data_IF_531149112712
#
_entry.id   IF_531149112712
#
_cell.length_a   1.000
_cell.length_b   1.000
_cell.length_c   1.000
_cell.angle_alpha   90.00
_cell.angle_beta   90.00
_cell.angle_gamma   90.00
#
_symmetry.space_group_name_H-M   'P 1'
#
loop_
_entity.id
_entity.type
_entity.pdbx_description
1 polymer ?
#
# COMPACT_ATOMS: atom_id res chain seq x y z
N UNK A 1 -20.30 40.94 -23.41
CA UNK A 1 -18.73 41.48 -23.14
C UNK A 1 -18.32 41.16 -24.56
N UNK A 2 -17.98 42.55 -25.11
CA UNK A 2 -17.48 42.04 -26.38
C UNK A 2 -16.14 41.90 -26.48
N UNK A 3 -15.40 40.68 -26.90
CA UNK A 3 -13.79 40.26 -27.36
C UNK A 3 -13.46 41.98 -27.81
N UNK A 4 -12.76 43.18 -27.68
CA UNK A 4 -12.12 43.87 -28.37
C UNK A 4 -10.83 43.78 -27.59
N UNK A 5 -10.19 42.33 -28.57
CA UNK A 5 -9.12 41.89 -28.80
C UNK A 5 -8.68 41.94 -30.29
N UNK A 6 -7.38 42.41 -30.39
CA UNK A 6 -7.11 42.88 -32.00
C UNK A 6 -7.37 41.11 -32.92
N UNK A 7 -6.57 39.93 -31.95
CA UNK A 7 -7.26 38.59 -32.47
C UNK A 7 -8.60 38.50 -32.92
N UNK A 8 -9.66 38.79 -32.69
CA UNK A 8 -11.20 38.95 -32.72
C UNK A 8 -11.31 39.68 -34.33
N UNK A 9 -10.47 40.57 -34.25
CA UNK A 9 -10.77 41.33 -35.35
C UNK A 9 -10.04 41.08 -36.73
N UNK A 10 -9.25 40.48 -36.37
CA UNK A 10 -8.43 40.05 -37.68
C UNK A 10 -8.62 38.35 -37.81
N UNK A 11 -8.89 38.02 -37.17
CA UNK A 11 -9.56 36.25 -37.34
C UNK A 11 -10.47 36.25 -38.96
N UNK A 12 -11.21 36.91 -39.20
CA UNK A 12 -12.04 36.79 -40.33
C UNK A 12 -11.41 38.02 -41.16
N UNK A 13 -10.90 38.56 -40.98
CA UNK A 13 -10.43 39.60 -42.05
C UNK A 13 -9.87 39.27 -43.56
N UNK A 14 -10.03 39.08 -44.30
CA UNK A 14 -9.51 38.95 -45.72
C UNK A 14 -8.44 39.17 -46.05
N UNK A 15 -7.42 38.27 -46.43
CA UNK A 15 -5.57 38.88 -46.77
C UNK A 15 -5.63 39.93 -47.39
N UNK A 16 -6.70 40.56 -48.45
CA UNK A 16 -6.01 41.85 -49.41
C UNK A 16 -6.70 42.81 -48.34
N UNK A 17 -7.26 43.08 -47.43
CA UNK A 17 -7.36 43.95 -46.29
C UNK A 17 -6.52 43.91 -45.50
N UNK A 18 -5.47 43.43 -45.38
CA UNK A 18 -4.61 43.39 -44.33
C UNK A 18 -3.57 44.70 -44.93
N UNK A 19 -3.31 45.75 -43.88
CA UNK A 19 -2.50 47.00 -44.17
C UNK A 19 -1.23 46.56 -43.14
N UNK A 20 -0.16 47.58 -43.36
CA UNK A 20 0.76 47.56 -42.39
C UNK A 20 0.58 48.05 -41.18
N UNK A 21 -0.46 48.66 -41.21
CA UNK A 21 -0.49 49.76 -39.85
C UNK A 21 -1.63 47.98 -39.16
N UNK A 22 -2.59 47.87 -39.87
CA UNK A 22 -3.27 46.32 -39.07
C UNK A 22 -2.03 45.55 -38.54
N UNK A 23 -1.45 45.18 -39.43
CA UNK A 23 0.13 44.09 -38.67
C UNK A 23 0.84 44.68 -37.80
N UNK A 24 1.27 46.05 -37.92
CA UNK A 24 2.15 46.45 -36.82
C UNK A 24 1.12 46.78 -35.36
N UNK A 25 0.08 47.02 -35.32
CA UNK A 25 -1.60 46.83 -34.01
C UNK A 25 -1.17 45.51 -33.15
N UNK A 26 -1.55 44.53 -34.41
CA UNK A 26 -1.26 43.05 -34.10
C UNK A 26 0.25 42.57 -33.59
N UNK A 27 1.49 42.99 -33.76
CA UNK A 27 2.19 42.81 -33.39
C UNK A 27 2.64 43.67 -32.36
N UNK A 28 1.98 44.69 -31.67
CA UNK A 28 1.76 45.49 -30.43
C UNK A 28 1.67 44.92 -29.56
N UNK A 29 0.27 44.31 -29.67
CA UNK A 29 -0.39 43.76 -28.75
C UNK A 29 -0.38 42.31 -28.38
N UNK A 30 1.11 41.90 -28.69
CA UNK A 30 1.90 40.93 -28.10
C UNK A 30 0.90 39.35 -27.76
N UNK A 31 -0.17 39.17 -28.31
CA UNK A 31 -1.23 38.44 -28.36
C UNK A 31 -0.68 37.08 -29.57
N UNK A 32 -0.16 36.01 -28.83
CA UNK A 32 0.45 34.74 -29.36
C UNK A 32 -0.15 34.20 -30.54
N UNK A 33 -1.99 34.91 -30.77
CA UNK A 33 -2.31 33.82 -31.59
C UNK A 33 -2.66 34.49 -32.61
N UNK A 34 -2.28 35.93 -32.78
CA UNK A 34 -2.44 36.83 -34.30
C UNK A 34 -1.20 36.24 -35.09
N UNK A 35 -0.09 35.58 -34.74
CA UNK A 35 0.36 34.24 -35.79
C UNK A 35 -0.32 33.61 -36.56
N UNK A 36 -1.54 33.19 -35.75
CA UNK A 36 -2.09 32.61 -36.91
C UNK A 36 -3.16 32.88 -37.95
N UNK A 37 -3.48 34.11 -37.90
CA UNK A 37 -4.34 35.43 -38.30
C UNK A 37 -3.74 36.27 -39.10
N UNK A 38 -2.35 36.13 -39.35
CA UNK A 38 -1.38 37.73 -40.01
C UNK A 38 -1.26 36.86 -41.42
N UNK A 39 -1.73 37.56 -42.48
CA UNK A 39 -1.06 36.24 -43.58
C UNK A 39 0.44 36.59 -43.98
N UNK A 40 0.84 35.43 -44.48
CA UNK A 40 1.58 34.95 -44.29
C UNK A 40 3.14 35.81 -45.39
N UNK A 41 2.73 36.61 -46.10
CA UNK A 41 3.69 37.59 -46.52
C UNK A 41 4.17 38.62 -45.93
N UNK A 42 3.02 38.93 -44.62
CA UNK A 42 3.75 40.27 -43.72
C UNK A 42 4.17 39.95 -42.51
N UNK A 43 4.51 38.49 -42.43
CA UNK A 43 5.35 37.77 -41.28
C UNK A 43 6.99 37.43 -41.35
N UNK A 44 7.73 37.97 -40.80
CA UNK A 44 8.86 38.60 -40.99
C UNK A 44 9.60 37.63 -39.61
N UNK A 45 10.65 37.14 -40.29
CA UNK A 45 11.74 36.52 -38.77
C UNK A 45 11.37 37.83 -37.24
N UNK A 46 11.72 39.15 -37.43
CA UNK A 46 11.97 39.87 -36.44
C UNK A 46 10.67 40.35 -36.23
N UNK A 47 9.43 40.12 -37.20
CA UNK A 47 7.98 40.06 -36.52
C UNK A 47 7.26 39.15 -35.44
N UNK A 48 8.12 38.25 -35.74
CA UNK A 48 7.69 36.75 -35.27
C UNK A 48 8.36 36.80 -33.90
N UNK A 49 9.54 37.23 -33.53
CA UNK A 49 10.18 37.02 -32.76
C UNK A 49 10.10 38.21 -31.68
N UNK A 50 9.32 39.45 -32.04
CA UNK A 50 8.71 40.32 -30.87
C UNK A 50 7.60 40.03 -30.92
N UNK A 51 6.74 39.24 -31.42
CA UNK A 51 5.45 38.50 -30.97
C UNK A 51 5.97 37.41 -29.63
N UNK A 52 6.47 36.29 -30.19
CA UNK A 52 6.83 35.52 -28.84
C UNK A 52 7.47 36.01 -27.64
N UNK A 53 8.64 36.98 -27.87
CA UNK A 53 9.18 37.84 -26.58
C UNK A 53 8.14 38.16 -25.79
N UNK A 54 7.04 39.08 -26.42
CA UNK A 54 6.45 39.96 -25.87
C UNK A 54 5.50 39.03 -25.24
N UNK A 55 5.23 37.79 -25.86
CA UNK A 55 3.88 37.12 -25.46
C UNK A 55 3.63 36.87 -23.82
N UNK A 56 2.98 36.65 -23.28
CA UNK A 56 2.97 35.97 -21.69
C UNK A 56 2.62 34.68 -21.69
N UNK A 57 3.31 33.77 -20.21
CA UNK A 57 2.83 32.49 -20.67
C UNK A 57 1.64 32.13 -20.12
N UNK A 58 0.59 31.94 -21.15
CA UNK A 58 -0.56 31.53 -21.01
C UNK A 58 -0.75 30.33 -21.84
N UNK A 59 -2.20 29.96 -21.78
CA UNK A 59 -2.60 28.53 -22.53
C UNK A 59 -3.30 28.60 -23.73
N UNK A 60 -2.91 29.97 -24.07
CA UNK A 60 -2.83 30.39 -25.57
C UNK A 60 -2.04 30.21 -26.76
N UNK A 61 -2.02 29.80 -27.75
CA UNK A 61 -1.31 29.29 -28.77
C UNK A 61 -1.52 29.76 -29.99
N UNK A 62 -0.83 29.35 -31.12
CA UNK A 62 -0.74 29.74 -32.45
C UNK A 62 -0.41 28.02 -33.84
N UNK A 63 -0.97 28.33 -34.82
CA UNK A 63 -0.79 27.59 -35.58
C UNK A 63 0.49 27.38 -36.34
N UNK A 64 1.40 26.95 -35.89
CA UNK A 64 3.20 26.54 -36.54
C UNK A 64 2.73 26.57 -38.44
N UNK A 65 2.04 25.75 -39.16
CA UNK A 65 1.08 25.84 -40.29
C UNK A 65 1.19 27.19 -40.80
N UNK A 66 1.09 28.29 -40.26
CA UNK A 66 0.21 29.46 -41.18
C UNK A 66 1.50 30.32 -41.17
N UNK A 67 2.39 30.18 -40.36
CA UNK A 67 3.95 30.54 -40.62
C UNK A 67 4.60 30.06 -42.08
N UNK A 68 5.24 30.81 -43.06
CA UNK A 68 5.68 30.44 -43.57
C UNK A 68 6.95 30.05 -43.21
N UNK A 69 7.41 28.91 -44.21
CA UNK A 69 8.40 27.91 -43.91
C UNK A 69 10.02 28.45 -43.41
N UNK A 70 10.44 29.65 -44.63
CA UNK A 70 11.30 30.26 -44.33
C UNK A 70 11.47 31.12 -43.11
N UNK A 71 10.42 31.30 -42.74
CA UNK A 71 10.31 31.77 -40.95
C UNK A 71 10.25 30.87 -39.44
N UNK A 72 9.99 29.72 -40.14
CA UNK A 72 10.37 28.88 -38.85
C UNK A 72 11.50 28.26 -38.23
N UNK A 73 12.17 29.08 -38.01
CA UNK A 73 13.34 28.83 -36.98
C UNK A 73 13.12 27.85 -35.92
N UNK A 74 13.92 27.10 -35.54
CA UNK A 74 14.42 25.87 -34.29
C UNK A 74 13.59 26.77 -32.94
N UNK A 75 14.16 27.92 -32.43
CA UNK A 75 13.35 28.43 -31.63
C UNK A 75 12.25 28.47 -31.77
N UNK A 76 11.53 29.25 -33.10
CA UNK A 76 10.50 29.32 -33.53
C UNK A 76 9.27 28.24 -33.30
N UNK A 77 10.01 26.78 -34.00
CA UNK A 77 9.92 25.54 -34.06
C UNK A 77 9.15 25.17 -32.42
N UNK A 78 10.42 25.51 -31.83
CA UNK A 78 10.34 24.82 -30.10
C UNK A 78 9.30 25.36 -29.04
N UNK A 79 8.70 27.04 -29.71
CA UNK A 79 7.88 27.40 -28.96
C UNK A 79 7.05 27.08 -29.18
N UNK A 80 6.58 26.67 -30.55
CA UNK A 80 4.88 26.45 -31.40
C UNK A 80 4.59 24.75 -30.25
N UNK A 81 5.69 24.06 -30.64
CA UNK A 81 5.67 22.54 -29.82
C UNK A 81 4.70 22.52 -28.77
N UNK A 82 5.47 23.43 -27.98
CA UNK A 82 5.53 23.48 -26.53
C UNK A 82 4.16 23.73 -25.98
N UNK A 83 3.71 25.19 -26.71
CA UNK A 83 2.68 25.76 -26.43
C UNK A 83 1.03 24.38 -27.17
N UNK A 84 1.90 23.95 -28.18
CA UNK A 84 0.45 22.78 -28.81
C UNK A 84 1.13 22.26 -29.49
N UNK A 85 1.27 20.54 -28.96
CA UNK A 85 2.06 19.64 -29.23
C UNK A 85 2.00 19.22 -30.60
N UNK A 86 0.56 19.66 -31.37
CA UNK A 86 0.14 19.43 -32.80
C UNK A 86 0.63 19.74 -33.72
N UNK A 87 1.36 21.21 -33.45
CA UNK A 87 2.57 21.73 -34.07
C UNK A 87 3.22 21.32 -34.78
N UNK A 88 4.20 20.03 -34.30
CA UNK A 88 4.84 19.53 -34.60
C UNK A 88 5.17 18.66 -35.98
N UNK A 89 3.55 18.64 -37.02
CA UNK A 89 3.65 17.95 -38.20
C UNK A 89 3.70 19.30 -39.00
N UNK A 90 3.59 20.75 -38.46
CA UNK A 90 4.56 21.82 -39.19
C UNK A 90 5.72 21.89 -39.05
N UNK A 91 6.42 21.05 -38.51
CA UNK A 91 7.89 21.29 -37.74
C UNK A 91 8.62 20.82 -38.81
N UNK A 92 9.77 21.24 -39.87
CA UNK A 92 10.50 20.74 -40.56
C UNK A 92 11.40 19.63 -39.93
N UNK A 93 11.32 18.00 -40.88
CA UNK A 93 11.60 16.66 -40.30
C UNK A 93 12.99 17.18 -39.51
N UNK A 94 14.20 17.92 -40.29
CA UNK A 94 15.34 17.73 -39.63
C UNK A 94 15.49 18.95 -38.53
N UNK A 95 14.56 19.60 -38.25
CA UNK A 95 14.05 20.79 -36.61
C UNK A 95 13.49 20.14 -35.64
N UNK A 96 13.50 18.73 -36.28
CA UNK A 96 12.48 18.17 -34.88
C UNK A 96 13.43 17.80 -33.89
N UNK A 97 13.60 18.31 -32.76
CA UNK A 97 14.55 18.04 -31.40
C UNK A 97 13.87 16.88 -30.79
N UNK A 98 14.86 16.08 -30.12
CA UNK A 98 14.66 15.29 -28.75
C UNK A 98 13.49 15.38 -27.68
N UNK A 99 13.67 16.85 -27.42
CA UNK A 99 12.90 18.23 -26.23
C UNK A 99 11.35 17.93 -26.81
N UNK A 100 11.52 18.17 -28.04
CA UNK A 100 9.78 18.10 -28.90
C UNK A 100 8.93 16.80 -28.74
N UNK A 101 9.99 15.56 -29.41
CA UNK A 101 9.29 14.43 -28.94
C UNK A 101 8.82 13.94 -28.45
N UNK A 102 10.06 14.24 -26.65
CA UNK A 102 9.37 13.94 -25.50
C UNK A 102 8.57 14.71 -25.14
N UNK A 103 7.96 15.90 -25.19
CA UNK A 103 6.82 17.01 -25.06
C UNK A 103 5.77 16.24 -26.16
N UNK A 104 6.19 15.75 -27.30
CA UNK A 104 4.61 15.34 -27.85
C UNK A 104 4.11 13.65 -27.59
N UNK A 105 5.35 13.44 -26.73
CA UNK A 105 5.05 11.70 -25.98
C UNK A 105 4.12 12.01 -24.65
N UNK A 106 4.76 12.85 -23.79
CA UNK A 106 4.17 13.77 -22.81
C UNK A 106 2.74 14.17 -22.48
N UNK A 107 2.44 14.51 -23.82
CA UNK A 107 0.92 15.77 -23.60
C UNK A 107 0.22 15.62 -24.59
N UNK A 108 0.59 14.34 -25.70
CA UNK A 108 0.00 14.24 -26.96
C UNK A 108 -1.32 12.97 -26.67
N UNK A 109 -1.66 12.69 -25.16
CA UNK A 109 -2.13 11.68 -25.06
C UNK A 109 -3.42 11.88 -26.19
N UNK A 110 -3.44 10.26 -26.29
CA UNK A 110 -4.71 9.62 -27.39
C UNK A 110 -5.01 10.31 -28.72
N UNK A 111 -3.90 10.73 -28.87
CA UNK A 111 -3.65 10.75 -30.63
C UNK A 111 -2.15 10.34 -31.15
N UNK A 112 -2.69 8.71 -31.27
CA UNK A 112 -1.27 8.10 -31.73
C UNK A 112 -1.07 8.64 -33.19
N UNK A 113 -1.55 9.23 -33.61
CA UNK A 113 -0.98 9.78 -35.40
C UNK A 113 0.26 10.56 -35.16
N UNK A 114 0.23 11.46 -33.93
CA UNK A 114 1.49 12.35 -33.34
C UNK A 114 2.67 11.93 -33.52
N UNK A 115 2.89 10.62 -33.14
CA UNK A 115 4.18 9.96 -32.78
C UNK A 115 4.47 9.40 -34.57
N UNK A 116 4.00 9.71 -35.75
CA UNK A 116 4.30 9.56 -37.06
C UNK A 116 5.57 10.86 -37.35
N UNK A 117 5.38 11.75 -36.50
CA UNK A 117 5.99 13.04 -37.19
C UNK A 117 7.11 12.99 -35.80
N UNK A 118 7.47 11.64 -35.47
CA UNK A 118 8.83 11.87 -34.48
C UNK A 118 9.94 11.02 -35.64
N UNK A 119 11.07 11.69 -35.97
CA UNK A 119 11.99 10.99 -36.66
C UNK A 119 12.69 9.89 -36.42
N UNK A 120 12.82 8.61 -37.08
CA UNK A 120 13.42 8.01 -36.70
C UNK A 120 14.63 8.01 -36.25
N UNK A 121 15.42 8.91 -36.20
CA UNK A 121 16.66 9.15 -35.81
C UNK A 121 16.82 9.57 -34.01
N UNK A 122 15.16 9.98 -33.94
CA UNK A 122 15.52 10.12 -32.50
C UNK A 122 14.90 9.21 -31.93
N UNK A 123 14.50 8.26 -31.79
CA UNK A 123 13.71 6.74 -30.92
C UNK A 123 14.95 6.16 -30.54
N UNK A 124 15.09 6.03 -29.43
CA UNK A 124 15.93 4.94 -28.77
C UNK A 124 14.93 4.21 -27.74
N UNK A 125 15.30 2.99 -26.79
CA UNK A 125 14.34 2.06 -25.91
C UNK A 125 13.91 3.65 -24.72
N UNK A 126 14.12 4.08 -24.63
CA UNK A 126 13.78 5.09 -23.66
C UNK A 126 13.09 6.32 -24.13
N UNK A 127 12.86 6.48 -25.15
CA UNK A 127 11.80 7.27 -25.53
C UNK A 127 10.63 6.48 -25.94
N UNK A 128 10.80 5.12 -26.55
CA UNK A 128 9.86 4.32 -26.82
C UNK A 128 9.18 4.01 -25.02
N UNK A 129 9.85 3.70 -24.40
CA UNK A 129 9.03 3.01 -23.26
C UNK A 129 8.97 4.52 -22.23
N UNK A 130 8.56 5.71 -22.48
CA UNK A 130 8.41 6.75 -22.16
C UNK A 130 7.13 7.40 -22.79
N UNK A 131 6.80 6.60 -24.58
CA UNK A 131 5.79 6.40 -25.28
C UNK A 131 4.44 5.60 -24.66
N UNK A 132 5.02 3.93 -24.58
CA UNK A 132 4.29 3.27 -23.92
C UNK A 132 3.71 3.94 -22.55
N UNK A 133 4.39 4.40 -21.99
CA UNK A 133 4.58 4.37 -20.27
C UNK A 133 3.09 5.11 -20.45
N UNK A 134 3.09 6.47 -21.43
CA UNK A 134 2.16 7.71 -21.60
C UNK A 134 0.96 7.43 -21.86
N UNK A 135 0.93 6.34 -23.13
CA UNK A 135 -0.28 6.03 -23.82
C UNK A 135 -1.20 4.92 -23.36
N UNK A 136 -0.02 3.76 -22.18
CA UNK A 136 -0.85 2.63 -22.15
C UNK A 136 -1.45 2.66 -20.66
N UNK A 137 -0.62 3.75 -19.83
CA UNK A 137 -0.73 3.87 -18.86
C UNK A 137 -1.78 4.70 -17.82
N UNK A 138 -3.01 4.83 -18.47
CA UNK A 138 -4.23 5.27 -17.78
C UNK A 138 -5.10 4.58 -16.61
N UNK A 139 -5.19 4.39 -15.80
CA UNK A 139 -5.66 3.43 -14.76
C UNK A 139 -7.44 3.50 -15.03
N UNK A 140 -8.01 4.20 -15.68
CA UNK A 140 -8.85 4.45 -15.44
C UNK A 140 -9.97 4.23 -17.07
N UNK A 141 -9.29 3.70 -18.17
CA UNK A 141 -9.20 3.59 -19.89
C UNK A 141 -9.36 1.94 -20.37
N UNK A 142 -8.57 1.09 -19.53
CA UNK A 142 -7.77 0.15 -20.58
C UNK A 142 -8.74 -1.35 -20.16
N UNK A 143 -10.06 -0.95 -19.90
CA UNK A 143 -11.00 -1.94 -19.76
C UNK A 143 -10.96 -3.49 -20.06
N UNK A 144 -9.81 -3.65 -21.31
CA UNK A 144 -9.74 -5.05 -21.81
C UNK A 144 -8.34 -4.97 -22.03
N UNK A 145 -7.93 -6.25 -21.79
CA UNK A 145 -6.44 -6.85 -22.38
C UNK A 145 -6.45 -6.68 -23.51
N UNK A 146 -7.13 -6.90 -24.84
CA UNK A 146 -6.96 -6.39 -26.13
C UNK A 146 -6.53 -5.66 -26.35
N UNK A 147 -6.96 -4.41 -25.98
CA UNK A 147 -6.88 -2.78 -26.14
C UNK A 147 -5.51 -2.44 -25.66
N UNK A 148 -4.88 -2.92 -24.34
CA UNK A 148 -4.09 -2.64 -24.13
C UNK A 148 -2.64 -3.40 -25.15
N UNK A 149 -3.10 -4.12 -25.37
CA UNK A 149 -2.36 -5.20 -26.45
C UNK A 149 -2.07 -4.45 -28.26
N UNK A 150 -3.30 -4.24 -28.36
CA UNK A 150 -3.43 -3.62 -29.73
C UNK A 150 -2.47 -1.86 -29.62
N UNK A 151 -3.09 -1.18 -28.49
CA UNK A 151 -2.34 0.30 -28.40
C UNK A 151 -0.40 0.14 -28.25
N UNK A 152 -0.29 -1.27 -27.34
CA UNK A 152 1.30 -1.38 -27.12
C UNK A 152 2.12 -1.74 -28.66
N UNK A 153 1.05 -2.66 -29.57
CA UNK A 153 1.75 -2.66 -31.03
C UNK A 153 1.69 -1.44 -31.76
N UNK A 154 1.01 -0.96 -31.69
CA UNK A 154 0.54 0.31 -32.55
C UNK A 154 1.77 1.13 -32.30
N UNK A 155 2.27 1.56 -30.73
CA UNK A 155 3.40 2.57 -30.55
C UNK A 155 4.37 1.68 -31.26
N UNK A 156 4.79 0.35 -31.34
CA UNK A 156 6.11 -0.29 -31.51
C UNK A 156 6.08 -0.63 -32.96
N UNK A 157 5.27 -0.16 -33.50
CA UNK A 157 4.94 0.33 -35.14
C UNK A 157 5.54 1.23 -35.91
N UNK A 158 5.85 2.45 -34.58
CA UNK A 158 6.51 3.95 -34.83
C UNK A 158 7.50 3.85 -34.71
N UNK A 159 8.21 2.68 -33.97
CA UNK A 159 9.38 2.46 -32.86
C UNK A 159 10.64 1.74 -34.11
N UNK A 160 11.51 2.23 -34.48
CA UNK A 160 12.44 1.79 -35.81
C UNK A 160 12.95 0.18 -35.51
N UNK A 161 12.85 -0.46 -36.29
CA UNK A 161 13.23 -2.00 -36.37
C UNK A 161 14.88 -2.19 -35.29
N UNK A 162 16.07 -1.26 -35.52
CA UNK A 162 16.92 -1.58 -35.00
C UNK A 162 16.97 -0.83 -33.38
N UNK A 163 15.61 -0.23 -32.87
CA UNK A 163 15.57 0.06 -31.51
C UNK A 163 14.70 -1.54 -30.83
N UNK A 164 14.04 -2.18 -31.21
CA UNK A 164 13.55 -3.24 -31.05
C UNK A 164 14.40 -4.53 -30.88
N UNK A 165 15.72 -4.24 -30.07
CA UNK A 165 16.14 -5.30 -29.68
C UNK A 165 15.85 -6.33 -28.49
N UNK A 166 16.40 -7.55 -28.47
CA UNK A 166 16.14 -8.57 -27.45
C UNK A 166 15.79 -7.44 -25.86
N UNK A 167 17.09 -6.77 -26.05
CA UNK A 167 16.94 -6.11 -24.49
C UNK A 167 15.98 -4.81 -24.52
N UNK A 168 15.63 -4.43 -25.46
CA UNK A 168 14.55 -3.67 -25.19
C UNK A 168 13.07 -4.25 -25.03
N UNK A 169 13.22 -5.26 -25.71
CA UNK A 169 11.77 -5.99 -24.89
C UNK A 169 11.86 -6.66 -23.84
N UNK A 170 13.27 -7.03 -23.26
CA UNK A 170 13.11 -7.31 -21.86
C UNK A 170 13.21 -6.03 -20.77
N UNK A 171 13.55 -4.86 -21.12
CA UNK A 171 13.01 -3.57 -20.32
C UNK A 171 12.24 -3.26 -20.29
N UNK A 172 10.65 -3.41 -21.46
CA UNK A 172 9.93 -3.42 -20.61
C UNK A 172 9.05 -4.39 -19.72
N UNK A 173 9.58 -5.35 -19.02
CA UNK A 173 9.20 -5.69 -18.21
C UNK A 173 9.28 -4.56 -16.98
N UNK A 174 10.80 -4.06 -17.12
CA UNK A 174 11.66 -3.36 -15.89
C UNK A 174 11.17 -1.94 -15.87
N UNK A 175 10.97 -1.28 -16.87
CA UNK A 175 11.07 -0.21 -17.06
C UNK A 175 9.15 0.69 -17.56
N UNK A 176 8.70 0.02 -17.87
CA UNK A 176 7.29 0.44 -18.32
C UNK A 176 6.19 0.29 -17.33
N UNK A 177 5.69 -0.65 -16.91
CA UNK A 177 5.01 -0.94 -15.68
C UNK A 177 3.27 -1.57 -16.24
N UNK A 178 4.26 -1.70 -17.45
CA UNK A 178 3.00 -2.86 -18.40
C UNK A 178 2.46 -3.94 -17.96
N UNK A 179 1.61 -4.62 -17.84
CA UNK A 179 0.86 -5.70 -17.77
C UNK A 179 2.23 -7.02 -18.36
N UNK A 180 2.33 -7.67 -17.43
CA UNK A 180 3.41 -8.80 -17.94
C UNK A 180 2.52 -9.80 -19.22
N UNK A 181 1.09 -9.79 -19.45
CA UNK A 181 0.64 -10.47 -19.83
C UNK A 181 0.16 -9.72 -21.41
N UNK A 182 0.47 -8.30 -21.44
CA UNK A 182 0.91 -7.65 -22.65
C UNK A 182 1.83 -7.41 -23.21
N UNK A 183 2.89 -7.59 -21.96
CA UNK A 183 4.07 -7.72 -22.77
C UNK A 183 4.84 -8.80 -23.41
N UNK A 184 3.91 -10.18 -23.07
CA UNK A 184 4.46 -11.20 -23.45
C UNK A 184 3.83 -11.65 -24.80
N UNK A 185 2.40 -10.60 -24.82
CA UNK A 185 1.72 -10.81 -26.14
C UNK A 185 2.55 -10.27 -27.59
N UNK A 186 2.76 -8.97 -27.10
CA UNK A 186 4.03 -8.33 -28.46
C UNK A 186 5.32 -8.53 -28.72
N UNK A 187 5.61 -8.89 -27.52
CA UNK A 187 7.08 -9.39 -27.36
C UNK A 187 7.68 -10.61 -28.50
N UNK A 188 7.96 -10.39 -29.54
CA UNK A 188 8.65 -11.66 -30.84
C UNK A 188 9.05 -13.12 -30.91
N UNK A 189 8.41 -13.74 -31.23
CA UNK A 189 8.96 -15.34 -30.76
C UNK A 189 10.27 -15.68 -30.87
N UNK A 190 11.13 -15.12 -31.52
CA UNK A 190 12.38 -15.19 -31.73
C UNK A 190 13.17 -14.84 -30.25
N UNK A 191 12.60 -13.84 -29.47
CA UNK A 191 13.25 -13.06 -28.23
C UNK A 191 12.44 -14.09 -27.66
N UNK A 192 11.67 -14.86 -27.05
CA UNK A 192 11.13 -15.84 -26.21
C UNK A 192 11.92 -16.97 -26.10
N UNK A 193 13.19 -16.80 -25.87
CA UNK A 193 13.99 -18.28 -24.90
C UNK A 193 13.88 -18.36 -23.48
N UNK A 194 14.82 -18.94 -23.09
CA UNK A 194 15.10 -19.10 -21.87
C UNK A 194 15.71 -17.86 -20.67
N UNK A 195 16.27 -17.00 -21.00
CA UNK A 195 16.84 -15.45 -21.05
C UNK A 195 15.67 -15.12 -20.54
N UNK A 196 14.79 -15.00 -21.46
CA UNK A 196 13.28 -14.58 -21.34
C UNK A 196 12.61 -14.64 -20.45
N UNK A 197 11.96 -15.71 -20.45
CA UNK A 197 11.25 -16.53 -19.19
C UNK A 197 12.16 -16.44 -17.93
N UNK A 198 13.43 -16.57 -17.87
CA UNK A 198 13.73 -16.43 -16.91
C UNK A 198 13.27 -15.07 -15.73
N UNK A 199 13.57 -13.78 -16.88
CA UNK A 199 13.13 -12.52 -16.84
C UNK A 199 11.65 -12.46 -16.31
N UNK A 200 10.84 -13.16 -17.12
CA UNK A 200 9.57 -12.88 -16.64
C UNK A 200 8.96 -13.40 -15.43
N UNK A 201 10.01 -14.74 -14.71
CA UNK A 201 9.97 -15.19 -13.77
C UNK A 201 9.46 -14.40 -12.73
N UNK A 202 10.40 -13.25 -12.86
CA UNK A 202 10.71 -12.19 -11.58
C UNK A 202 9.24 -11.09 -11.46
N UNK A 203 8.27 -11.46 -12.79
CA UNK A 203 7.35 -10.09 -12.83
C UNK A 203 5.67 -11.31 -12.92
N UNK A 204 6.03 -12.41 -13.19
CA UNK A 204 4.80 -13.27 -13.41
C UNK A 204 5.26 -14.53 -14.15
N UNK A 205 5.22 -15.62 -12.68
CA UNK A 205 5.52 -17.15 -13.14
C UNK A 205 4.04 -17.84 -13.95
N UNK A 206 2.82 -16.90 -14.11
CA UNK A 206 1.70 -17.67 -14.67
C UNK A 206 1.59 -17.85 -16.44
N UNK A 207 2.96 -17.24 -16.78
CA UNK A 207 3.44 -16.65 -18.03
C UNK A 207 4.60 -17.92 -18.40
N UNK A 208 5.17 -18.32 -17.57
CA UNK A 208 6.37 -19.41 -17.71
C UNK A 208 5.89 -20.40 -18.46
N UNK A 209 5.99 -20.88 -19.18
CA UNK A 209 6.08 -22.47 -19.63
C UNK A 209 6.31 -23.70 -18.80
N UNK A 210 5.50 -24.63 -17.90
CA UNK A 210 5.96 -25.35 -17.04
C UNK A 210 7.24 -26.41 -17.54
N UNK A 211 7.70 -26.59 -18.88
CA UNK A 211 8.38 -27.18 -19.25
C UNK A 211 9.62 -26.43 -18.97
N UNK A 212 9.93 -24.78 -18.87
CA UNK A 212 11.25 -24.46 -18.85
C UNK A 212 11.64 -24.34 -17.47
N UNK A 213 10.79 -24.76 -16.26
CA UNK A 213 10.80 -24.88 -14.76
C UNK A 213 12.10 -24.96 -14.69
N UNK A 214 13.28 -24.56 -13.82
CA UNK A 214 14.35 -24.75 -13.47
C UNK A 214 14.91 -24.16 -11.83
N UNK A 215 15.68 -24.47 -11.52
CA UNK A 215 16.82 -23.29 -10.50
C UNK A 215 16.56 -22.34 -10.35
N UNK A 216 17.08 -22.06 -11.53
CA UNK A 216 17.26 -20.43 -12.17
C UNK A 216 15.89 -19.50 -12.65
N UNK A 217 15.13 -19.99 -12.56
CA UNK A 217 13.27 -19.61 -13.05
C UNK A 217 12.91 -19.52 -11.44
N UNK A 218 12.95 -20.90 -10.38
CA UNK A 218 12.94 -19.97 -9.21
C UNK A 218 13.52 -19.16 -8.38
N UNK A 219 14.46 -19.27 -8.84
CA UNK A 219 15.98 -18.11 -8.04
C UNK A 219 15.25 -17.16 -8.34
N UNK A 220 15.09 -16.44 -9.39
CA UNK A 220 14.97 -15.26 -10.34
C UNK A 220 13.35 -14.77 -9.63
N UNK A 221 11.98 -15.59 -9.46
CA UNK A 221 10.36 -14.95 -8.84
C UNK A 221 11.17 -15.56 -7.26
N UNK A 222 11.91 -16.48 -6.93
CA UNK A 222 12.20 -15.37 -5.23
C UNK A 222 12.88 -14.51 -5.38
N UNK A 223 13.96 -14.34 -5.58
CA UNK A 223 15.04 -13.37 -5.78
C UNK A 223 14.46 -12.05 -6.31
N UNK A 224 12.85 -11.49 -6.77
CA UNK A 224 12.23 -10.69 -7.53
C UNK A 224 11.99 -9.30 -6.24
N UNK A 225 12.53 -8.00 -6.42
CA UNK A 225 11.82 -7.09 -5.74
C UNK A 225 10.68 -6.68 -6.22
N UNK A 226 9.50 -7.52 -6.62
CA UNK A 226 8.31 -7.20 -6.73
C UNK A 226 7.44 -8.39 -5.93
N UNK A 227 6.52 -7.76 -5.59
CA UNK A 227 6.11 -8.53 -4.90
C UNK A 227 4.98 -9.24 -5.00
N UNK A 228 4.53 -9.20 -6.18
CA UNK A 228 3.28 -9.94 -7.17
C UNK A 228 3.44 -10.77 -7.73
N UNK A 229 4.32 -11.65 -8.42
CA UNK A 229 5.19 -12.52 -9.77
C UNK A 229 4.48 -14.14 -8.98
N UNK A 230 3.49 -14.59 -8.27
CA UNK A 230 2.83 -15.48 -7.83
C UNK A 230 3.83 -16.89 -7.28
N UNK A 231 5.09 -16.70 -7.56
CA UNK A 231 5.76 -17.35 -6.14
C UNK A 231 4.74 -18.26 -5.12
N UNK A 232 3.71 -17.32 -4.42
CA UNK A 232 3.36 -18.09 -3.50
C UNK A 232 1.93 -19.07 -4.01
N UNK A 233 1.79 -18.69 -5.50
CA UNK A 233 0.50 -19.82 -5.75
C UNK A 233 1.20 -21.09 -5.55
N UNK A 234 -0.12 -21.48 -4.60
CA UNK A 234 0.25 -23.42 -4.74
C UNK A 234 0.09 -24.34 -5.95
N UNK A 235 -0.09 -23.43 -7.15
CA UNK A 235 -0.13 -23.98 -8.77
C UNK A 235 1.40 -23.80 -9.29
N UNK A 236 1.76 -22.70 -8.86
CA UNK A 236 3.23 -22.45 -9.67
C UNK A 236 4.47 -23.02 -8.39
N UNK A 237 4.16 -22.76 -7.19
CA UNK A 237 5.34 -23.30 -6.17
C UNK A 237 5.38 -24.80 -6.36
N UNK A 238 3.97 -25.41 -6.43
CA UNK A 238 4.52 -27.02 -6.30
C UNK A 238 5.35 -27.91 -7.14
N UNK A 239 4.91 -27.38 -8.41
CA UNK A 239 6.39 -27.93 -9.48
C UNK A 239 7.81 -27.79 -8.94
N UNK A 240 7.53 -25.75 -8.84
CA UNK A 240 9.20 -25.51 -8.73
C UNK A 240 9.86 -26.37 -7.14
N UNK A 241 9.08 -26.73 -6.02
CA UNK A 241 9.70 -26.52 -4.91
C UNK A 241 10.60 -28.17 -4.97
N UNK A 242 10.72 -28.52 -6.36
CA UNK A 242 11.52 -29.53 -6.36
C UNK A 242 13.19 -28.86 -6.39
N UNK A 243 13.11 -27.91 -6.79
CA UNK A 243 14.26 -27.18 -6.71
C UNK A 243 14.79 -26.05 -5.87
N UNK A 244 14.00 -26.45 -4.85
CA UNK A 244 14.12 -25.84 -3.19
C UNK A 244 15.97 -26.23 -2.74
N UNK A 245 16.80 -25.14 -2.58
CA UNK A 245 18.04 -25.52 -2.11
C UNK A 245 17.57 -24.41 -0.54
N UNK A 246 18.99 -24.68 0.32
CA UNK A 246 18.83 -24.25 1.46
C UNK A 246 18.73 -21.89 1.11
N UNK A 247 19.39 -21.46 0.53
CA UNK A 247 19.80 -20.05 -0.05
C UNK A 247 18.46 -19.79 0.02
N UNK A 248 17.91 -20.39 -1.46
CA UNK A 248 16.23 -20.05 -1.95
C UNK A 248 15.01 -19.83 -0.65
N UNK A 249 15.07 -21.11 0.13
CA UNK A 249 14.36 -21.50 1.32
C UNK A 249 14.33 -19.53 2.26
N UNK A 250 15.76 -20.03 2.98
CA UNK A 250 16.00 -18.73 3.70
C UNK A 250 15.64 -17.39 3.02
N UNK A 251 15.47 -16.75 1.64
CA UNK A 251 15.25 -15.81 1.03
C UNK A 251 13.69 -15.97 0.79
N UNK A 252 13.12 -17.28 0.66
CA UNK A 252 11.62 -16.80 1.04
C UNK A 252 10.93 -16.86 2.64
N UNK A 253 11.86 -16.95 3.38
CA UNK A 253 11.40 -16.99 4.58
C UNK A 253 11.75 -15.13 5.29
N UNK A 254 12.37 -14.80 4.38
CA UNK A 254 12.66 -13.33 4.43
C UNK A 254 11.43 -12.55 3.90
N UNK A 255 11.13 -12.99 2.89
CA UNK A 255 10.10 -12.41 2.03
C UNK A 255 8.28 -12.17 2.04
N UNK A 256 7.96 -14.38 1.81
CA UNK A 256 7.25 -14.48 2.58
C UNK A 256 7.03 -15.53 3.50
N UNK A 257 7.20 -14.75 4.44
CA UNK A 257 7.16 -15.60 5.78
C UNK A 257 6.02 -16.68 6.46
N UNK A 258 4.74 -16.36 5.40
CA UNK A 258 3.79 -17.31 5.43
C UNK A 258 3.75 -18.54 4.87
N UNK A 259 5.06 -18.64 3.44
CA UNK A 259 4.67 -20.29 3.04
C UNK A 259 5.67 -21.28 3.95
N UNK A 260 6.10 -20.77 5.16
CA UNK A 260 6.85 -21.75 5.92
C UNK A 260 5.87 -23.10 5.84
N UNK A 261 4.53 -23.34 6.44
CA UNK A 261 3.92 -24.54 6.52
C UNK A 261 4.10 -25.38 5.18
N UNK A 262 3.99 -24.87 3.64
CA UNK A 262 3.91 -24.92 2.54
C UNK A 262 5.43 -25.93 2.20
N UNK A 263 6.26 -25.30 2.83
CA UNK A 263 7.82 -26.22 2.69
C UNK A 263 7.93 -27.84 2.95
N UNK A 264 8.54 -28.36 1.86
CA UNK A 264 9.41 -29.81 2.33
C UNK A 264 9.52 -29.56 3.93
N UNK A 265 9.17 -31.34 4.25
CA UNK A 265 10.00 -31.58 5.55
C UNK A 265 11.04 -31.11 5.66
N UNK A 266 12.12 -31.60 5.15
CA UNK A 266 13.50 -30.88 5.16
C UNK A 266 13.98 -30.22 5.04
N UNK A 267 13.13 -28.95 5.21
CA UNK A 267 13.34 -27.61 4.91
C UNK A 267 12.64 -26.79 6.42
N UNK A 268 11.47 -27.84 6.80
CA UNK A 268 11.40 -26.93 8.31
C UNK A 268 11.93 -27.11 9.67
N UNK A 269 13.10 -25.94 9.61
CA UNK A 269 13.79 -26.05 10.60
C UNK A 269 13.36 -25.53 11.96
N UNK A 270 13.82 -25.13 13.11
CA UNK A 270 13.65 -24.33 14.46
C UNK A 270 14.45 -22.81 14.28
N UNK A 271 15.31 -22.94 12.71
CA UNK A 271 16.45 -21.61 12.79
C UNK A 271 15.56 -20.83 11.83
N UNK A 272 15.11 -21.47 10.87
CA UNK A 272 13.97 -20.93 9.77
C UNK A 272 12.58 -20.49 9.73
N UNK A 273 12.07 -21.21 11.26
CA UNK A 273 10.53 -20.93 11.41
C UNK A 273 11.43 -19.47 12.39
N UNK A 274 12.33 -19.24 13.12
CA UNK A 274 12.98 -17.63 13.55
C UNK A 274 12.64 -17.12 12.66
N UNK A 275 13.39 -17.11 11.63
CA UNK A 275 13.52 -16.27 10.17
C UNK A 275 11.98 -15.70 9.84
N UNK A 276 10.65 -17.07 9.57
CA UNK A 276 10.11 -16.38 9.20
C UNK A 276 8.84 -15.46 10.10
N UNK A 277 9.04 -16.07 11.50
CA UNK A 277 8.51 -15.24 12.59
C UNK A 277 8.61 -14.16 12.51
N UNK A 278 10.06 -13.52 12.48
CA UNK A 278 11.08 -12.19 12.55
C UNK A 278 10.71 -11.04 11.62
N UNK A 279 10.39 -12.06 10.35
CA UNK A 279 9.74 -11.03 9.04
C UNK A 279 8.03 -11.03 8.85
N UNK A 280 7.74 -11.63 9.79
CA UNK A 280 5.99 -11.78 9.89
C UNK A 280 5.50 -10.12 10.33
N UNK A 281 4.11 -9.64 9.30
CA UNK A 281 4.01 -8.41 10.17
C UNK A 281 2.29 -8.98 10.43
N UNK A 282 2.18 -9.81 10.44
CA UNK A 282 0.43 -10.49 10.95
C UNK A 282 0.84 -11.87 11.28
N UNK A 283 -0.10 -11.75 12.99
CA UNK A 283 0.11 -12.75 13.52
C UNK A 283 -0.34 -14.38 12.92
N UNK A 284 -1.25 -14.43 12.02
CA UNK A 284 -1.89 -15.33 11.56
C UNK A 284 -0.65 -16.28 10.35
N UNK A 285 0.53 -15.27 9.90
CA UNK A 285 1.34 -15.80 8.89
C UNK A 285 1.93 -17.30 9.04
N UNK A 286 2.59 -17.33 10.53
CA UNK A 286 3.16 -18.30 11.31
C UNK A 286 2.26 -19.03 12.16
N UNK A 287 1.67 -20.25 11.15
CA UNK A 287 1.01 -21.40 11.86
C UNK A 287 1.38 -21.96 11.95
N UNK A 288 1.86 -22.75 12.93
CA UNK A 288 1.95 -24.21 13.68
C UNK A 288 1.23 -25.12 13.27
N UNK A 289 1.04 -26.13 13.12
CA UNK A 289 0.48 -27.37 13.23
C UNK A 289 0.62 -28.27 14.93
N UNK A 290 -0.27 -27.76 15.75
CA UNK A 290 0.08 -28.83 16.65
C UNK A 290 0.36 -29.28 17.17
N UNK A 291 0.30 -30.93 16.15
CA UNK A 291 0.08 -32.23 16.19
C UNK A 291 1.16 -32.83 15.29
N UNK A 292 1.90 -32.00 14.53
CA UNK A 292 2.93 -32.78 13.20
C UNK A 292 4.24 -31.57 13.76
N UNK A 293 4.08 -30.07 13.95
CA UNK A 293 5.23 -29.62 13.91
C UNK A 293 5.54 -28.89 15.69
N UNK A 294 5.15 -29.94 16.57
CA UNK A 294 5.58 -29.67 17.70
C UNK A 294 7.41 -29.36 18.46
N UNK A 295 7.34 -30.51 17.79
CA UNK A 295 9.05 -30.51 17.19
C UNK A 295 9.91 -28.91 17.05
N UNK A 296 9.14 -28.42 16.71
CA UNK A 296 10.00 -27.26 15.82
C UNK A 296 10.00 -26.03 17.00
N UNK A 297 9.46 -26.13 17.99
CA UNK A 297 9.16 -25.25 19.42
C UNK A 297 10.39 -25.69 20.42
N UNK A 298 11.38 -25.31 20.03
CA UNK A 298 12.58 -24.73 20.68
C UNK A 298 12.23 -23.42 21.66
N UNK A 299 13.54 -23.04 22.56
CA UNK A 299 13.52 -22.13 23.46
C UNK A 299 13.62 -21.01 22.31
N UNK A 300 14.18 -20.68 21.61
CA UNK A 300 14.47 -20.06 20.65
C UNK A 300 13.54 -19.56 19.53
N UNK A 301 12.64 -20.11 19.00
CA UNK A 301 11.47 -20.36 18.42
C UNK A 301 10.33 -19.95 19.41
N UNK A 302 10.41 -20.17 21.05
CA UNK A 302 9.38 -19.81 21.62
C UNK A 302 9.26 -18.05 21.92
N UNK A 303 10.83 -17.83 21.81
CA UNK A 303 11.03 -16.12 21.97
C UNK A 303 11.31 -15.55 21.16
N UNK A 304 11.03 -16.14 19.36
CA UNK A 304 10.49 -15.01 18.79
C UNK A 304 9.01 -14.71 18.74
N UNK A 305 8.21 -15.95 18.53
CA UNK A 305 7.01 -15.92 19.22
C UNK A 305 6.61 -14.44 20.46
N UNK A 306 7.63 -14.90 21.25
CA UNK A 306 7.33 -13.94 22.03
C UNK A 306 7.36 -12.64 21.68
N UNK A 307 8.85 -11.87 21.50
CA UNK A 307 8.95 -10.52 20.41
C UNK A 307 7.78 -10.49 19.24
N UNK A 308 7.23 -11.18 18.73
CA UNK A 308 6.69 -10.59 18.12
C UNK A 308 5.20 -10.23 18.40
N UNK A 309 4.78 -10.48 19.63
CA UNK A 309 4.15 -9.57 20.93
C UNK A 309 2.84 -9.97 20.03
N UNK A 310 2.18 -10.96 19.66
CA UNK A 310 0.80 -11.56 19.11
C UNK A 310 0.32 -13.41 19.74
N UNK A 311 -0.21 -13.90 19.20
CA UNK A 311 -0.58 -14.55 19.33
C UNK A 311 0.63 -15.61 19.23
N UNK A 312 0.39 -16.66 20.25
CA UNK A 312 1.60 -18.04 20.24
C UNK A 312 0.83 -18.97 20.15
N UNK A 313 1.63 -20.13 19.51
CA UNK A 313 1.47 -21.59 19.93
C UNK A 313 1.00 -22.00 21.22
N UNK A 314 0.89 -23.22 21.77
CA UNK A 314 1.35 -24.20 22.81
C UNK A 314 2.17 -24.20 22.77
N UNK A 315 2.99 -23.54 24.09
CA UNK A 315 4.72 -23.57 24.36
C UNK A 315 4.73 -25.03 24.83
N UNK A 316 5.75 -25.51 24.83
CA UNK A 316 6.12 -26.97 25.36
C UNK A 316 6.61 -26.49 26.79
N UNK A 317 6.21 -27.44 27.66
CA UNK A 317 6.26 -27.91 29.13
C UNK A 317 7.57 -27.12 29.64
N UNK A 318 8.64 -27.97 28.98
CA UNK A 318 10.50 -27.85 28.99
C UNK A 318 11.11 -26.34 28.80
N UNK A 319 10.32 -25.40 27.99
CA UNK A 319 10.35 -24.34 27.95
C UNK A 319 10.72 -23.14 28.94
N UNK A 320 9.41 -23.75 29.92
CA UNK A 320 9.15 -22.64 30.96
C UNK A 320 10.18 -22.88 32.11
N UNK A 321 10.97 -21.72 32.24
CA UNK A 321 11.94 -22.02 33.37
C UNK A 321 11.96 -19.97 33.45
N UNK A 322 12.68 -19.68 34.86
CA UNK A 322 12.55 -18.27 35.25
C UNK A 322 13.14 -17.95 34.32
N UNK A 323 13.74 -17.81 34.06
CA UNK A 323 14.86 -17.10 32.50
C UNK A 323 13.92 -16.99 31.64
N UNK A 324 13.17 -17.74 31.61
CA UNK A 324 11.99 -17.59 29.89
C UNK A 324 10.80 -16.73 30.59
N UNK A 325 10.23 -16.80 31.68
CA UNK A 325 9.82 -15.97 32.29
C UNK A 325 10.21 -14.95 32.24
N UNK A 326 10.81 -14.17 32.33
CA UNK A 326 11.79 -13.17 32.62
C UNK A 326 11.87 -12.44 31.41
N UNK A 327 12.34 -13.03 30.22
CA UNK A 327 11.93 -12.59 28.82
C UNK A 327 11.11 -12.41 28.45
N UNK A 328 9.67 -13.30 28.80
CA UNK A 328 8.67 -13.19 28.65
C UNK A 328 7.89 -11.87 28.81
N UNK A 329 8.29 -11.20 30.02
CA UNK A 329 8.02 -10.09 31.02
C UNK A 329 8.88 -8.79 30.26
N UNK A 330 9.79 -9.26 29.86
CA UNK A 330 10.66 -8.05 28.82
C UNK A 330 9.78 -7.97 27.47
N UNK A 331 9.79 -8.54 26.45
CA UNK A 331 9.46 -8.70 25.62
C UNK A 331 7.99 -8.80 25.03
N UNK A 332 7.53 -9.00 25.80
CA UNK A 332 5.90 -10.15 25.51
C UNK A 332 5.23 -9.05 26.14
N UNK A 333 5.00 -7.93 25.11
CA UNK A 333 3.92 -6.96 26.08
C UNK A 333 2.30 -7.26 26.04
N UNK A 334 1.81 -7.86 25.20
CA UNK A 334 0.71 -8.34 24.91
C UNK A 334 -0.05 -9.31 26.33
N UNK A 335 1.08 -9.67 26.99
CA UNK A 335 0.80 -10.93 27.97
C UNK A 335 0.30 -12.37 27.16
N UNK A 336 -0.40 -12.60 26.27
CA UNK A 336 -1.49 -13.74 25.21
C UNK A 336 -0.22 -14.91 25.39
N UNK A 337 0.67 -14.71 26.21
CA UNK A 337 1.77 -15.82 26.84
C UNK A 337 1.19 -16.46 28.07
N UNK A 338 0.86 -15.45 28.70
CA UNK A 338 0.45 -16.21 30.23
C UNK A 338 -0.04 -16.22 30.34
N UNK A 339 -1.29 -17.01 29.54
CA UNK A 339 -2.59 -17.92 30.35
C UNK A 339 -1.56 -19.49 29.81
N UNK A 340 -0.38 -19.54 29.35
CA UNK A 340 -0.40 -20.74 29.33
C UNK A 340 1.10 -21.15 30.15
N UNK A 341 1.62 -20.08 30.99
CA UNK A 341 2.68 -19.86 32.27
C UNK A 341 2.25 -21.00 33.12
N UNK A 342 2.84 -21.93 33.60
CA UNK A 342 2.53 -22.91 34.64
C UNK A 342 2.46 -21.73 36.65
N UNK A 343 1.21 -21.98 36.89
CA UNK A 343 0.64 -21.61 37.83
C UNK A 343 2.30 -21.06 39.45
N UNK A 344 3.11 -22.22 39.46
CA UNK A 344 4.33 -21.66 40.01
C UNK A 344 5.19 -21.00 39.26
N UNK A 345 5.37 -20.50 38.85
CA UNK A 345 6.00 -19.12 37.99
C UNK A 345 4.91 -17.68 37.75
N UNK A 346 3.89 -18.05 38.78
CA UNK A 346 3.02 -16.47 39.18
C UNK A 346 3.73 -15.97 40.42
N UNK A 347 3.68 -14.82 39.84
CA UNK A 347 4.13 -13.92 40.89
C UNK A 347 3.62 -12.46 40.96
N UNK A 348 3.32 -11.88 42.85
CA UNK A 348 2.57 -10.32 41.94
C UNK A 348 2.74 -9.89 41.00
N UNK A 349 3.86 -9.37 40.80
CA UNK A 349 4.52 -8.34 39.73
C UNK A 349 4.05 -9.13 38.23
N UNK A 350 4.12 -10.24 38.09
CA UNK A 350 3.67 -10.81 36.47
C UNK A 350 2.48 -10.59 36.61
N UNK A 351 1.19 -10.87 37.53
CA UNK A 351 0.52 -11.09 37.43
C UNK A 351 -0.21 -9.61 37.42
N UNK A 352 0.50 -8.26 37.88
CA UNK A 352 0.03 -7.20 38.37
C UNK A 352 -0.11 -6.69 36.78
N UNK A 353 0.99 -6.43 36.50
CA UNK A 353 1.49 -6.35 34.87
C UNK A 353 0.83 -7.13 33.72
N UNK A 354 -0.08 -8.03 34.07
CA UNK A 354 -0.99 -8.96 33.20
C UNK A 354 -2.27 -8.44 33.21
N UNK A 355 -2.72 -7.69 34.81
CA UNK A 355 -3.58 -6.81 35.00
C UNK A 355 -4.13 -6.07 34.37
N UNK A 356 -2.85 -4.82 34.40
CA UNK A 356 -2.67 -3.32 34.12
C UNK A 356 -2.74 -3.41 32.98
N UNK A 357 -2.71 -4.49 31.59
CA UNK A 357 -2.83 -4.59 30.55
C UNK A 357 -4.18 -5.08 29.85
N UNK A 358 -4.84 -6.12 30.45
CA UNK A 358 -5.91 -6.58 30.67
C UNK A 358 -6.27 -6.90 31.35
N UNK A 359 -7.71 -6.45 32.14
CA UNK A 359 -8.87 -7.36 33.13
C UNK A 359 -8.93 -8.65 32.42
N UNK A 360 -9.01 -9.02 31.23
CA UNK A 360 -9.51 -10.76 30.94
C UNK A 360 -8.50 -11.62 31.64
N UNK A 361 -7.29 -11.30 31.80
CA UNK A 361 -6.13 -12.20 32.41
C UNK A 361 -6.37 -12.76 33.76
N UNK A 362 -7.61 -12.14 34.37
CA UNK A 362 -7.78 -12.23 35.81
C UNK A 362 -8.27 -13.75 35.53
N UNK A 363 -8.93 -14.37 34.69
CA UNK A 363 -8.97 -15.60 34.59
C UNK A 363 -8.39 -16.47 34.52
N UNK A 364 -6.40 -16.28 34.52
CA UNK A 364 -5.25 -16.82 34.13
C UNK A 364 -4.86 -16.97 35.75
N UNK A 365 -5.22 -16.14 36.32
CA UNK A 365 -4.18 -15.69 37.10
C UNK A 365 -4.45 -17.67 38.65
N UNK A 366 -3.46 -17.55 39.38
CA UNK A 366 -3.72 -18.46 40.35
C UNK A 366 -4.61 -17.54 41.60
N UNK A 367 -5.58 -18.29 42.11
CA UNK A 367 -6.47 -17.60 43.13
C UNK A 367 -5.95 -16.80 44.29
N UNK A 368 -4.51 -17.21 44.85
CA UNK A 368 -3.79 -16.38 45.58
C UNK A 368 -2.97 -15.18 44.88
N UNK A 369 -2.58 -15.04 44.01
CA UNK A 369 -2.54 -13.19 43.60
C UNK A 369 -4.13 -12.42 43.13
N UNK A 370 -4.72 -12.62 43.06
CA UNK A 370 -6.25 -12.24 42.98
C UNK A 370 -6.24 -11.66 44.06
N UNK A 371 -5.97 -9.79 44.16
CA UNK A 371 -5.95 -9.04 45.39
C UNK A 371 -7.76 -8.48 45.38
N UNK A 372 -7.84 -8.07 46.56
CA UNK A 372 -9.21 -7.51 46.51
C UNK A 372 -9.63 -6.76 45.80
N UNK A 373 -8.99 -5.69 45.54
CA UNK A 373 -8.87 -4.77 44.25
C UNK A 373 -9.59 -4.88 42.78
N UNK A 374 -8.49 -6.09 41.89
CA UNK A 374 -8.58 -6.56 41.39
C UNK A 374 -9.84 -7.64 41.34
N UNK A 375 -10.66 -7.86 42.43
CA UNK A 375 -11.64 -8.58 42.59
C UNK A 375 -12.60 -7.74 42.53
N UNK A 376 -12.74 -6.52 43.30
CA UNK A 376 -13.96 -5.45 43.44
C UNK A 376 -14.19 -4.85 41.70
N UNK A 377 -13.14 -5.08 41.19
CA UNK A 377 -13.36 -4.25 39.49
C UNK A 377 -14.00 -5.20 38.70
N UNK A 378 -13.08 -6.00 38.45
CA UNK A 378 -13.60 -7.34 37.83
C UNK A 378 -15.29 -7.27 37.91
N UNK A 379 -15.41 -7.67 39.56
CA UNK A 379 -16.80 -8.04 39.65
C UNK A 379 -17.76 -7.07 39.05
N UNK A 380 -17.44 -5.91 39.29
CA UNK A 380 -19.01 -4.75 38.74
C UNK A 380 -18.66 -4.96 36.77
N UNK A 381 -17.71 -5.59 36.25
CA UNK A 381 -17.66 -5.83 34.66
C UNK A 381 -18.48 -6.43 34.39
N UNK A 382 -18.69 -7.78 35.48
CA UNK A 382 -19.72 -8.81 35.72
C UNK A 382 -19.71 -10.12 34.57
N UNK A 383 -18.34 -9.94 33.47
CA UNK A 383 -18.08 -10.53 32.44
C UNK A 383 -16.97 -11.95 32.96
N UNK A 384 -16.33 -10.89 34.17
CA UNK A 384 -15.42 -11.57 34.97
C UNK A 384 -15.33 -12.24 36.46
N UNK A 385 -16.75 -12.26 36.97
CA UNK A 385 -17.09 -12.30 38.49
C UNK A 385 -16.87 -14.15 38.77
N UNK A 386 -17.14 -14.86 37.39
CA UNK A 386 -16.49 -15.83 37.62
C UNK A 386 -14.86 -16.64 38.30
N UNK A 387 -14.15 -15.71 37.76
CA UNK A 387 -12.95 -15.86 38.09
C UNK A 387 -12.58 -15.37 39.79
N UNK A 388 -13.75 -14.50 40.35
CA UNK A 388 -12.92 -13.70 41.79
C UNK A 388 -13.40 -15.38 42.46
N UNK A 389 -12.36 -15.33 43.75
CA UNK A 389 -12.69 -16.38 44.73
C UNK A 389 -13.44 -15.86 45.72
N UNK A 390 -14.61 -17.01 45.94
CA UNK A 390 -15.56 -16.48 46.58
C UNK A 390 -15.63 -16.09 48.17
N UNK A 391 -14.52 -16.18 48.39
CA UNK A 391 -14.12 -15.73 50.04
C UNK A 391 -13.70 -14.47 50.25
N UNK A 392 -13.37 -13.65 49.06
CA UNK A 392 -13.78 -12.26 48.90
C UNK A 392 -15.87 -12.32 49.26
N UNK A 393 -16.41 -12.35 48.60
CA UNK A 393 -17.42 -12.06 48.49
C UNK A 393 -18.31 -12.36 49.73
N UNK A 394 -17.87 -13.48 50.45
CA UNK A 394 -18.55 -13.69 51.55
C UNK A 394 -18.08 -13.46 53.11
N UNK A 395 -16.34 -13.00 52.95
CA UNK A 395 -16.57 -11.69 53.69
C UNK A 395 -16.89 -10.57 53.42
N UNK A 396 -16.85 -9.77 52.30
CA UNK A 396 -17.82 -8.67 52.14
C UNK A 396 -19.16 -9.07 52.94
N UNK A 397 -20.26 -9.84 52.17
CA UNK A 397 -21.32 -9.91 52.85
C UNK A 397 -21.05 -9.73 54.45
N UNK A 398 -20.04 -10.64 55.09
CA UNK A 398 -20.38 -10.36 56.31
C UNK A 398 -19.74 -9.46 57.13
N UNK A 399 -19.28 -9.14 56.76
CA UNK A 399 -18.19 -7.46 56.94
C UNK A 399 -19.55 -6.11 57.00
N UNK A 400 -20.35 -6.21 55.88
CA UNK A 400 -21.22 -5.24 55.49
C UNK A 400 -22.56 -5.33 55.78
N UNK A 401 -23.35 -6.53 55.80
CA UNK A 401 -24.42 -7.32 55.75
C UNK A 401 -25.10 -6.73 54.95
N UNK A 402 -24.49 -6.37 53.31
CA UNK A 402 -24.89 -6.31 52.40
C UNK A 402 -24.94 -7.32 51.03
N UNK A 403 -25.53 -8.09 50.82
CA UNK A 403 -25.61 -8.84 49.48
C UNK A 403 -24.23 -8.72 48.49
N UNK A 404 -24.10 -9.44 48.03
CA UNK A 404 -23.31 -9.88 47.06
C UNK A 404 -22.92 -9.04 45.98
N UNK A 405 -24.51 -8.50 45.22
CA UNK A 405 -24.23 -7.71 44.31
C UNK A 405 -23.43 -6.34 44.82
N UNK A 406 -23.58 -5.79 45.77
CA UNK A 406 -23.24 -4.71 46.43
C UNK A 406 -21.64 -4.52 46.27
N UNK A 407 -20.99 -6.03 46.14
CA UNK A 407 -19.62 -6.22 46.16
C UNK A 407 -18.81 -5.32 45.06
N UNK A 408 -17.24 -4.53 45.61
CA UNK A 408 -17.35 -3.68 44.30
C UNK A 408 -17.91 -2.24 44.18
N UNK A 409 -19.05 -1.65 44.88
CA UNK A 409 -19.98 -0.71 44.24
C UNK A 409 -19.51 0.00 45.89
N UNK A 410 -18.58 0.37 46.71
CA UNK A 410 -18.17 1.44 46.93
C UNK A 410 -17.52 2.85 46.62
N UNK A 411 -18.63 3.60 47.31
CA UNK A 411 -18.61 5.36 46.48
C UNK A 411 -18.85 6.05 47.70
N UNK A 412 -18.42 7.71 47.36
CA UNK A 412 -18.36 8.68 48.40
C UNK A 412 -19.88 8.97 48.28
N UNK A 413 -20.69 9.69 49.89
CA UNK A 413 -22.09 9.83 50.12
C UNK A 413 -22.36 10.77 48.90
N UNK A 414 -20.83 11.73 48.46
CA UNK A 414 -21.84 12.45 47.35
C UNK A 414 -21.99 12.18 46.21
N UNK A 415 -20.97 11.17 46.04
CA UNK A 415 -21.73 10.32 44.89
C UNK A 415 -23.11 9.28 44.65
N UNK A 416 -23.08 8.53 45.83
CA UNK A 416 -23.89 7.85 46.09
C UNK A 416 -25.64 8.40 45.71
N UNK A 417 -25.36 10.31 46.24
CA UNK A 417 -26.33 11.07 46.66
C UNK A 417 -26.93 11.54 44.86
N UNK A 418 -26.19 11.83 44.02
CA UNK A 418 -26.09 12.58 43.11
C UNK A 418 -25.80 11.61 41.73
N UNK A 419 -25.87 10.05 41.87
CA UNK A 419 -24.91 9.54 40.60
C UNK A 419 -26.19 8.23 40.79
N UNK A 420 -26.63 7.92 41.76
CA UNK A 420 -27.51 7.19 42.24
C UNK A 420 -27.30 5.69 40.67
N UNK A 421 -25.89 5.03 41.08
CA UNK A 421 -25.81 3.98 40.51
C UNK A 421 -25.75 2.91 40.95
N UNK A 422 -26.78 2.27 40.15
CA UNK A 422 -27.06 0.66 40.70
C UNK A 422 -26.11 -0.24 41.39
N UNK A 423 -26.47 -0.94 42.57
CA UNK A 423 -25.69 -1.59 43.61
C UNK A 423 -24.76 -0.27 44.10
N UNK A 424 -24.70 0.36 44.26
CA UNK A 424 -23.61 1.23 45.01
C UNK A 424 -23.90 1.40 46.40
N UNK A 425 -22.55 1.73 47.60
CA UNK A 425 -23.12 1.88 48.87
C UNK A 425 -22.00 2.54 49.20
N UNK A 426 -21.51 3.36 50.71
CA UNK A 426 -21.30 3.94 51.18
C UNK A 426 -21.38 3.85 52.42
N UNK A 427 -19.66 3.80 53.02
CA UNK A 427 -19.76 3.62 54.55
C UNK A 427 -19.40 4.90 55.58
N UNK A 428 -20.12 4.74 56.67
CA UNK A 428 -20.17 5.88 57.47
C UNK A 428 -19.80 5.47 59.01
N UNK A 429 -18.69 5.19 59.49
CA UNK A 429 -18.34 4.20 60.79
C UNK A 429 -18.22 2.77 60.51
N UNK A 430 -19.40 2.38 61.21
CA UNK A 430 -20.12 1.03 61.16
C UNK A 430 -21.33 0.33 60.31
N UNK A 431 -21.60 1.41 59.95
CA UNK A 431 -23.16 1.73 58.88
C UNK A 431 -22.84 2.01 57.42
N UNK A 432 -23.34 0.97 56.23
CA UNK A 432 -23.19 0.75 55.22
C UNK A 432 -25.06 1.28 54.79
N UNK A 433 -24.78 2.52 53.61
CA UNK A 433 -25.83 3.03 53.04
C UNK A 433 -25.70 2.58 51.65
N UNK A 434 -26.69 1.95 51.55
CA UNK A 434 -26.82 1.17 50.03
C UNK A 434 -27.72 1.06 49.07
N UNK A 435 -27.62 1.50 47.64
CA UNK A 435 -28.59 2.45 46.91
C UNK A 435 -28.78 1.03 45.97
N UNK A 436 -30.25 0.39 45.04
CA UNK A 436 -29.93 -0.48 44.37
C UNK A 436 -31.30 -0.31 43.69
N UNK A 437 -31.63 0.08 41.94
CA UNK A 437 -32.33 -0.64 41.62
C UNK A 437 -33.03 -1.82 40.98
N UNK A 438 -34.53 -1.94 41.97
CA UNK A 438 -35.25 -3.36 41.57
C UNK A 438 -36.04 -3.49 40.58
N UNK A 439 -35.42 -3.95 39.12
CA UNK A 439 -36.32 -3.92 38.02
C UNK A 439 -37.77 -5.14 38.17
N UNK A 440 -38.37 -4.92 38.10
CA UNK A 440 -39.56 -5.84 37.74
C UNK A 440 -40.53 -5.53 36.72
N UNK A 441 -40.79 -4.11 37.07
CA UNK A 441 -41.48 -3.79 35.58
C UNK A 441 -41.31 -2.14 35.95
N UNK A 442 -41.09 -1.22 34.75
CA UNK A 442 -41.14 0.27 34.80
C UNK A 442 -42.07 0.77 35.32
N UNK A 443 -42.03 2.28 36.15
CA UNK A 443 -40.64 2.59 36.15
C UNK A 443 -39.72 1.74 37.63
N UNK A 444 -38.53 1.85 37.26
CA UNK A 444 -37.89 0.98 38.50
C UNK A 444 -37.30 1.64 39.79
N UNK A 445 -38.09 1.05 40.37
CA UNK A 445 -38.25 1.62 41.69
C UNK A 445 -36.56 1.85 42.46
N UNK A 446 -36.16 3.04 42.92
CA UNK A 446 -35.46 3.29 43.64
C UNK A 446 -35.43 3.01 45.16
N UNK A 447 -34.06 2.12 45.91
CA UNK A 447 -34.01 1.45 47.40
C UNK A 447 -32.89 1.42 47.60
N UNK A 448 -33.28 2.03 49.16
CA UNK A 448 -32.27 2.61 49.98
C UNK A 448 -32.40 1.32 50.98
N UNK A 449 -30.89 0.71 51.10
CA UNK A 449 -30.64 -0.25 52.40
C UNK A 449 -29.85 0.23 53.35
N UNK A 450 -29.98 0.16 54.60
CA UNK A 450 -29.01 0.49 55.46
C UNK A 450 -28.71 -0.73 56.37
N UNK A 451 -27.18 -1.03 56.37
CA UNK A 451 -26.64 -2.24 57.32
C UNK A 451 -25.85 -1.69 58.56
N UNK A 452 -26.29 -2.39 59.62
CA UNK A 452 -25.08 -2.43 60.95
C UNK A 452 -24.04 -3.09 60.90
N UNK A 453 -22.95 -3.51 60.33
CA UNK A 453 -22.35 -4.04 60.86
C UNK A 453 -21.50 -4.56 62.53
#
# INVERSE_FOLDING_TARGET
MLHNNIVSAIEWLPDYLFTEEIVEAAVESKEIEVLSHIPGRFLTPERIERIIAGSTDNWHSFELRNIPEACRSGAVCDYATRKKTKNITAVPEAMVTRGMAEAVIRNGRGDFDILAFIPERLWDAQLAYSALRSYIYDPYYTDSRTDAVMKTELILGYVPIGVKTQEFYYGMLDQVKISSTVTDAVVPPRFKNAAYYRKMAEHDLSLVPTRLYSYEILHAAVCSVEGKNFITDPQFFKPLSAYLDDMLVDRLMEKHPYMFGELPKRFKTPERLVIAINNSKRETNCYIDGETEQSLLTAEVCKAFVRRNGNCPTFPEKVWTQKFVDYCMEYGTCFRWFRQMPKEFQTSANTQAAYDYSHHHICDFAKRFITPQMAKECYRESSYARAIPGHFLTEFCRQTGLPEMFYGGESTMLSLKNSRADYTYCKIGNTCLAFYLKEQYEPSSAHLMMTRS
#
